data_IF_891876850641
#
_entry.id   IF_891876850641
#
_cell.length_a   1.000
_cell.length_b   1.000
_cell.length_c   1.000
_cell.angle_alpha   90.00
_cell.angle_beta   90.00
_cell.angle_gamma   90.00
#
_symmetry.space_group_name_H-M   'P 1'
#
loop_
_entity.id
_entity.type
_entity.pdbx_description
1 polymer ?
#
# COMPACT_ATOMS: atom_id res chain seq x y z
N UNK A 1 0.31 11.63 1.42
CA UNK A 1 1.67 10.85 1.17
C UNK A 1 1.19 10.84 -0.23
N UNK A 2 2.43 9.91 -1.15
CA UNK A 2 2.81 9.64 -2.35
C UNK A 2 2.52 7.97 -2.28
N UNK A 3 1.54 7.39 -3.50
CA UNK A 3 1.58 6.22 -3.52
C UNK A 3 1.49 5.62 -5.13
N UNK A 4 2.06 4.20 -5.15
CA UNK A 4 1.60 3.99 -6.78
C UNK A 4 0.33 3.44 -6.59
N UNK A 5 -0.55 3.88 -7.80
CA UNK A 5 -2.06 3.75 -7.84
C UNK A 5 -2.19 2.76 -9.47
N UNK A 6 -2.97 2.18 -9.09
CA UNK A 6 -3.55 1.06 -10.30
C UNK A 6 -4.38 1.88 -10.71
N UNK A 7 -4.68 2.18 -12.27
CA UNK A 7 -5.82 3.23 -12.87
C UNK A 7 -6.27 2.42 -13.97
N UNK A 8 -5.69 1.26 -14.10
CA UNK A 8 -6.41 -0.15 -15.28
C UNK A 8 -4.90 -0.81 -15.74
N UNK A 9 -5.37 -1.68 -16.80
CA UNK A 9 -4.43 -2.79 -17.42
C UNK A 9 -3.09 -2.08 -17.78
N UNK A 10 -1.95 -2.41 -16.93
CA UNK A 10 -0.74 -1.97 -17.60
C UNK A 10 -0.98 -0.07 -17.42
N UNK A 11 -1.80 0.63 -16.56
CA UNK A 11 -1.57 1.59 -16.20
C UNK A 11 -1.47 1.91 -14.76
N UNK A 12 -0.11 2.46 -14.24
CA UNK A 12 0.18 3.08 -12.88
C UNK A 12 0.57 3.97 -12.45
N UNK A 13 0.54 4.56 -12.05
CA UNK A 13 0.92 6.27 -11.88
C UNK A 13 0.86 6.38 -10.06
N UNK A 14 2.01 7.27 -9.99
CA UNK A 14 2.31 7.60 -8.12
C UNK A 14 1.27 9.38 -8.36
N UNK A 15 0.22 9.07 -7.44
CA UNK A 15 -0.48 10.00 -7.26
C UNK A 15 0.13 10.26 -5.54
N UNK A 16 -0.84 11.77 -5.61
CA UNK A 16 -0.99 12.16 -3.67
C UNK A 16 -2.06 11.08 -3.49
N UNK A 17 -2.24 10.43 -2.53
CA UNK A 17 -3.40 10.27 -1.32
C UNK A 17 -3.60 10.99 0.12
N UNK A 18 -4.65 11.05 0.68
CA UNK A 18 -4.50 11.26 2.24
C UNK A 18 -3.50 10.42 3.18
N UNK A 19 -2.57 10.62 4.25
CA UNK A 19 -2.12 10.02 4.85
C UNK A 19 -3.04 8.91 5.97
N UNK A 20 -2.54 7.58 5.96
CA UNK A 20 -3.25 6.62 6.44
C UNK A 20 -3.59 7.12 8.06
N UNK A 21 -4.54 7.01 8.62
CA UNK A 21 -4.81 7.20 10.42
C UNK A 21 -5.31 5.55 10.77
N UNK A 22 -4.77 5.57 12.47
CA UNK A 22 -5.44 3.92 12.96
C UNK A 22 -6.78 3.96 12.68
N UNK A 23 -7.10 3.03 12.43
CA UNK A 23 -8.66 2.12 12.22
C UNK A 23 -8.72 1.55 13.29
N UNK A 24 -8.27 0.72 13.80
CA UNK A 24 -7.99 -0.66 15.34
C UNK A 24 -7.32 0.15 15.75
N UNK A 25 -7.47 -0.56 17.30
CA UNK A 25 -6.91 -0.38 18.48
C UNK A 25 -5.07 -0.86 18.48
N UNK A 26 -5.19 -2.16 17.22
CA UNK A 26 -4.15 -3.23 17.08
C UNK A 26 -2.89 -2.66 15.93
N UNK A 27 -3.87 -1.69 15.15
CA UNK A 27 -2.89 -0.71 13.76
C UNK A 27 -1.76 -0.19 14.35
N UNK A 28 -1.06 -0.55 13.13
CA UNK A 28 0.53 0.42 13.36
C UNK A 28 0.24 1.21 12.00
N UNK A 29 0.52 2.13 11.93
CA UNK A 29 1.54 3.12 10.98
C UNK A 29 3.38 3.23 10.67
N UNK A 30 3.33 2.97 9.44
CA UNK A 30 4.51 2.52 8.86
C UNK A 30 4.93 3.77 7.96
N UNK A 31 5.99 4.43 8.40
CA UNK A 31 6.76 5.36 7.33
C UNK A 31 7.73 4.30 6.39
N UNK A 32 7.45 4.13 5.51
CA UNK A 32 7.72 2.97 4.69
C UNK A 32 9.37 3.91 3.99
N UNK A 33 10.46 3.18 4.58
CA UNK A 33 11.67 3.59 3.63
C UNK A 33 12.39 2.79 2.99
N UNK A 34 11.71 1.52 2.65
CA UNK A 34 11.66 0.59 1.24
C UNK A 34 11.02 -0.01 1.04
N UNK A 35 10.47 -0.12 -0.26
CA UNK A 35 9.55 -1.04 -0.56
C UNK A 35 9.77 -1.93 -2.03
N UNK A 36 10.04 -3.49 -2.29
CA UNK A 36 10.30 -4.22 -3.38
C UNK A 36 9.18 -4.23 -4.37
N UNK A 37 9.57 -4.78 -5.42
CA UNK A 37 8.54 -5.22 -6.39
C UNK A 37 8.79 -6.81 -6.45
N UNK A 38 7.48 -7.07 -6.24
CA UNK A 38 7.12 -9.24 -6.76
C UNK A 38 6.62 -9.15 -8.53
N UNK A 39 7.14 -10.55 -8.39
CA UNK A 39 6.38 -11.06 -9.77
C UNK A 39 5.21 -10.67 -9.48
N UNK A 40 4.51 -11.34 -8.31
CA UNK A 40 3.19 -11.21 -8.62
C UNK A 40 2.19 -9.38 -8.45
N UNK A 41 2.98 -8.48 -8.27
CA UNK A 41 2.46 -7.43 -8.58
C UNK A 41 2.26 -7.45 -10.30
N UNK A 42 2.99 -8.21 -11.39
CA UNK A 42 2.35 -8.42 -12.54
C UNK A 42 1.07 -8.79 -12.94
N UNK A 43 0.44 -9.68 -11.96
CA UNK A 43 -0.70 -10.57 -12.01
C UNK A 43 -2.02 -9.06 -11.98
N UNK A 44 -1.60 -8.07 -11.15
CA UNK A 44 -2.45 -7.23 -11.24
C UNK A 44 -2.37 -6.52 -11.95
N UNK A 45 -1.07 -5.92 -12.25
CA UNK A 45 -0.81 -4.93 -13.35
C UNK A 45 -1.16 -5.41 -14.64
N UNK A 46 -1.22 -6.72 -15.23
CA UNK A 46 -1.77 -7.38 -16.33
C UNK A 46 -3.01 -7.83 -16.72
N UNK A 47 -3.68 -7.29 -15.21
CA UNK A 47 -5.38 -7.93 -15.06
C UNK A 47 -5.89 -9.27 -15.36
N UNK A 48 -5.09 -9.63 -14.34
CA UNK A 48 -5.26 -11.47 -13.92
C UNK A 48 -6.44 -11.58 -13.40
N UNK A 49 -6.53 -10.10 -12.25
CA UNK A 49 -7.09 -10.32 -10.98
C UNK A 49 -8.53 -9.11 -11.31
N UNK A 50 -9.55 -9.73 -11.70
CA UNK A 50 -10.99 -9.29 -12.48
C UNK A 50 -11.11 -8.43 -11.09
N UNK A 51 -11.29 -8.58 -9.70
CA UNK A 51 -11.90 -7.71 -8.77
C UNK A 51 -10.98 -6.44 -8.59
N UNK A 52 -9.72 -6.25 -8.95
CA UNK A 52 -9.02 -4.94 -9.04
C UNK A 52 -9.37 -3.31 -9.34
N UNK A 53 -10.09 -3.05 -9.01
CA UNK A 53 -10.54 -1.69 -9.34
C UNK A 53 -9.42 -0.67 -9.55
N UNK A 54 -9.41 0.90 -10.34
CA UNK A 54 -8.89 1.52 -10.73
C UNK A 54 -8.74 2.09 -9.35
N UNK A 55 -7.86 2.53 -8.55
CA UNK A 55 -7.59 3.37 -7.39
C UNK A 55 -6.81 2.39 -6.36
N UNK A 56 -6.97 1.46 -6.66
CA UNK A 56 -6.12 0.28 -5.69
C UNK A 56 -4.83 0.74 -5.47
N UNK A 57 -4.27 0.92 -4.48
CA UNK A 57 -2.70 1.32 -4.02
C UNK A 57 -1.82 0.08 -4.08
N UNK A 58 -0.71 -0.04 -4.57
CA UNK A 58 -0.22 -1.61 -4.85
C UNK A 58 1.11 -1.30 -3.83
N UNK A 59 1.90 -2.60 -4.13
CA UNK A 59 2.70 -3.10 -3.03
C UNK A 59 2.38 -3.42 -1.51
N UNK A 60 3.47 -4.60 -1.33
CA UNK A 60 3.21 -5.31 -0.18
C UNK A 60 4.44 -6.18 0.26
N UNK A 61 5.53 -5.53 -0.23
CA UNK A 61 6.85 -5.81 0.51
C UNK A 61 7.75 -4.76 0.84
N UNK A 62 7.30 -4.32 1.98
CA UNK A 62 7.10 -3.22 2.59
C UNK A 62 8.31 -3.16 3.96
N UNK A 63 9.24 -2.46 3.93
CA UNK A 63 9.75 -2.10 5.23
C UNK A 63 10.32 -0.72 5.41
N UNK A 64 10.32 -0.20 6.86
CA UNK A 64 9.86 1.10 7.72
C UNK A 64 10.18 1.04 8.51
N UNK A 65 9.77 2.44 9.57
CA UNK A 65 9.70 2.52 11.06
C UNK A 65 8.59 2.87 11.24
N UNK A 66 8.23 2.79 12.45
CA UNK A 66 7.02 2.01 13.01
C UNK A 66 6.56 3.88 13.45
N UNK A 67 5.79 4.87 12.96
CA UNK A 67 5.26 6.50 13.46
C UNK A 67 4.22 6.59 13.92
N UNK A 68 3.67 5.59 14.12
CA UNK A 68 2.25 5.58 15.28
C UNK A 68 1.89 4.34 15.30
N UNK A 69 1.27 4.05 16.41
CA UNK A 69 0.50 2.57 17.60
C UNK A 69 -0.71 3.04 17.95
N UNK A 70 -1.71 2.19 17.45
CA UNK A 70 -3.04 2.20 18.21
C UNK A 70 -2.81 1.79 19.74
N UNK A 71 -3.45 2.26 20.49
CA UNK A 71 -3.57 1.45 22.65
C UNK A 71 -3.46 0.08 22.67
N UNK A 72 -3.75 -0.78 21.60
CA UNK A 72 -3.27 -2.20 22.08
C UNK A 72 -1.95 -2.74 21.74
N UNK A 73 -1.50 -2.14 21.04
CA UNK A 73 0.35 -2.31 20.51
C UNK A 73 1.21 -2.15 21.66
N UNK A 74 1.40 -3.09 22.42
CA UNK A 74 2.18 -3.29 23.52
C UNK A 74 3.85 -3.43 23.18
N UNK A 75 4.69 -4.21 23.93
CA UNK A 75 6.29 -4.34 23.61
C UNK A 75 6.55 -5.60 23.55
#
# INVERSE_FOLDING_TARGET
>A
MKALVYEGVKDVRMKKVADPIIQNEDDIIVKVTSTAICGSDLHLIHGRVTALKPGYILGHETMGIVEEVGKEVTK
#
